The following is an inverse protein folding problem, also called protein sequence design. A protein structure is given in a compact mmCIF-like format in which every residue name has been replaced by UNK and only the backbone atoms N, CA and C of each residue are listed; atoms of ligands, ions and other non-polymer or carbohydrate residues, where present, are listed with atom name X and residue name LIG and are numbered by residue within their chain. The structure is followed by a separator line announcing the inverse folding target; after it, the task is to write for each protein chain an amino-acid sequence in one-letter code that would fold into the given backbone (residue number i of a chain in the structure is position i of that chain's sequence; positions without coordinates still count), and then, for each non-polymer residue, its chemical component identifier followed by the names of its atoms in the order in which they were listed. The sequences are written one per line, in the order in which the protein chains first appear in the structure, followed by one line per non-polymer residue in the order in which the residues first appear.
data_IF_198005448457
#
_entry.id   IF_198005448457
#
_cell.length_a   1.000
_cell.length_b   1.000
_cell.length_c   1.000
_cell.angle_alpha   90.00
_cell.angle_beta   90.00
_cell.angle_gamma   90.00
#
_symmetry.space_group_name_H-M   'P 1'
#
loop_
_entity.id
_entity.type
_entity.pdbx_description
1 polymer ?
#
# COMPACT_ATOMS: atom_id res chain seq x y z
N UNK A 1 -15.90 -1.27 5.00
CA UNK A 1 -15.41 -2.74 4.85
C UNK A 1 -16.34 -3.45 5.44
N UNK A 2 -16.08 -4.68 5.21
CA UNK A 2 -17.27 -6.06 5.90
C UNK A 2 -16.05 -6.71 6.51
N UNK A 3 -16.27 -7.10 7.79
CA UNK A 3 -15.29 -8.05 8.50
C UNK A 3 -14.92 -9.37 7.93
N UNK A 4 -16.25 -10.04 7.05
CA UNK A 4 -16.09 -10.85 6.38
C UNK A 4 -14.58 -11.04 5.09
N UNK A 5 -14.83 -9.18 4.37
CA UNK A 5 -13.70 -9.52 3.29
C UNK A 5 -12.25 -9.20 4.21
N UNK A 6 -12.32 -8.30 5.54
CA UNK A 6 -11.40 -8.11 6.18
C UNK A 6 -10.61 -9.66 6.63
N UNK A 7 -11.50 -10.58 7.15
CA UNK A 7 -11.12 -11.94 7.77
C UNK A 7 -10.21 -12.82 6.46
N UNK A 8 -11.17 -12.46 5.33
CA UNK A 8 -10.03 -13.20 4.04
C UNK A 8 -9.30 -12.22 3.72
N UNK A 9 -8.95 -11.31 3.79
CA UNK A 9 -7.62 -10.43 3.57
C UNK A 9 -6.54 -11.06 4.29
N UNK A 10 -6.68 -11.62 6.00
CA UNK A 10 -6.06 -11.27 6.77
C UNK A 10 -5.64 -13.47 6.69
N UNK A 11 -6.41 -13.50 6.04
CA UNK A 11 -6.23 -15.14 6.50
C UNK A 11 -5.82 -15.84 4.87
N UNK A 12 -5.05 -17.01 4.54
CA UNK A 12 -4.94 -17.55 3.12
C UNK A 12 -5.73 -16.59 1.64
N UNK A 13 -4.90 -16.34 1.11
CA UNK A 13 -5.98 -15.48 0.00
C UNK A 13 -5.49 -16.44 -1.38
N UNK A 14 -6.66 -17.03 -2.08
CA UNK A 14 -6.81 -18.05 -3.06
C UNK A 14 -6.50 -17.57 -3.91
N UNK A 15 -6.68 -16.20 -4.25
CA UNK A 15 -6.02 -15.92 -5.95
C UNK A 15 -4.30 -14.83 -5.94
N UNK A 16 -4.45 -14.61 -4.71
CA UNK A 16 -2.60 -13.92 -4.78
C UNK A 16 -2.11 -14.27 -3.73
N UNK A 17 -0.99 -14.12 -4.44
CA UNK A 17 0.28 -14.71 -3.94
C UNK A 17 0.70 -13.27 -3.21
N UNK A 18 1.29 -13.22 -2.09
CA UNK A 18 1.91 -12.38 -1.01
C UNK A 18 3.42 -12.07 -0.57
N UNK A 19 4.30 -11.62 -1.33
CA UNK A 19 5.61 -12.44 -0.69
C UNK A 19 6.09 -11.21 0.22
N UNK A 20 6.22 -12.43 1.33
CA UNK A 20 6.76 -11.88 2.89
C UNK A 20 8.34 -11.48 2.42
N UNK A 21 8.32 -10.43 3.72
CA UNK A 21 9.76 -9.49 4.19
C UNK A 21 10.72 -10.41 3.77
N UNK A 22 10.73 -11.65 4.94
CA UNK A 22 12.20 -12.64 4.76
C UNK A 22 12.74 -13.02 2.95
N UNK A 23 11.38 -13.35 2.32
CA UNK A 23 11.64 -13.70 0.84
C UNK A 23 11.78 -13.09 -0.25
N UNK A 24 12.11 -11.24 0.53
CA UNK A 24 12.35 -10.28 -1.15
C UNK A 24 13.82 -10.26 -1.46
N UNK A 25 13.63 -10.23 -3.03
CA UNK A 25 15.11 -10.03 -3.01
C UNK A 25 14.77 -8.83 -4.30
N UNK A 26 16.16 -8.44 -4.74
CA UNK A 26 16.63 -7.36 -6.02
C UNK A 26 15.48 -6.24 -5.31
N UNK A 27 14.83 -5.91 -6.75
CA UNK A 27 14.36 -4.42 -6.25
C UNK A 27 13.29 -4.29 -5.51
N UNK A 28 12.53 -5.95 -5.50
CA UNK A 28 11.28 -5.98 -4.29
C UNK A 28 12.07 -5.72 -2.75
N UNK A 29 13.13 -6.14 -2.42
CA UNK A 29 13.70 -5.91 -1.48
C UNK A 29 14.10 -4.64 -1.16
N UNK A 30 14.68 -3.57 -1.81
CA UNK A 30 14.51 -2.60 -2.15
C UNK A 30 13.45 -1.45 -1.69
N UNK A 31 12.34 -2.09 -2.11
CA UNK A 31 10.95 -1.36 -2.06
C UNK A 31 10.54 -1.47 -1.08
N UNK A 32 10.87 -2.91 -0.52
CA UNK A 32 10.43 -3.70 1.14
C UNK A 32 11.00 -2.28 2.13
N UNK A 33 12.83 -2.14 1.73
CA UNK A 33 13.27 -1.67 2.91
C UNK A 33 12.95 -0.19 2.96
N UNK A 34 12.49 0.51 1.75
CA UNK A 34 11.66 2.21 1.60
C UNK A 34 10.47 1.79 2.45
N UNK A 35 9.48 1.28 2.13
CA UNK A 35 8.43 0.96 2.90
C UNK A 35 8.90 0.87 4.49
N UNK A 36 9.86 0.16 5.08
CA UNK A 36 10.08 0.12 6.59
C UNK A 36 10.59 1.37 6.82
N UNK A 37 11.29 1.95 6.34
CA UNK A 37 11.97 3.23 6.53
C UNK A 37 11.14 4.11 6.37
N UNK A 38 10.02 4.21 5.79
CA UNK A 38 8.86 5.21 5.47
C UNK A 38 7.73 5.10 7.01
N UNK A 39 7.59 3.83 6.85
CA UNK A 39 6.18 3.08 7.58
C UNK A 39 6.91 2.85 8.68
N UNK A 40 8.06 1.99 9.32
CA UNK A 40 7.89 0.74 10.00
C UNK A 40 7.77 -0.38 9.99
N UNK A 41 6.87 -0.69 8.59
CA UNK A 41 6.57 -1.83 8.41
C UNK A 41 6.07 -1.60 6.82
N UNK A 42 6.14 -3.29 6.26
CA UNK A 42 5.60 -3.31 5.15
C UNK A 42 3.82 -3.25 5.11
N UNK A 43 2.85 -2.69 4.79
CA UNK A 43 1.69 -3.03 4.76
C UNK A 43 1.07 -4.17 3.46
N UNK A 44 -0.20 -4.86 3.87
CA UNK A 44 -0.45 -5.85 2.94
C UNK A 44 -0.84 -5.57 1.92
N UNK A 45 -1.42 -4.43 1.55
CA UNK A 45 -1.41 -3.44 0.29
C UNK A 45 0.36 -3.80 -0.78
N UNK A 46 1.03 -3.20 0.09
CA UNK A 46 1.99 -3.26 -0.99
C UNK A 46 2.91 -4.64 -1.02
N UNK A 47 2.41 -5.33 -0.31
CA UNK A 47 2.34 -6.93 -0.20
C UNK A 47 1.69 -7.30 -1.95
N UNK A 48 0.38 -7.01 -1.73
CA UNK A 48 -0.37 -7.16 -2.85
C UNK A 48 -0.18 -6.98 -4.55
N UNK A 49 1.00 -5.81 -4.36
CA UNK A 49 1.83 -5.56 -5.58
C UNK A 49 3.12 -6.40 -5.63
N UNK A 50 3.88 -7.62 -4.73
CA UNK A 50 5.05 -7.92 -4.90
C UNK A 50 5.57 -8.47 -5.96
N UNK A 51 4.20 -9.15 -6.80
CA UNK A 51 4.53 -10.28 -7.82
C UNK A 51 5.42 -9.49 -8.76
N UNK A 52 5.56 -7.96 -8.90
CA UNK A 52 6.25 -6.89 -10.06
C UNK A 52 6.53 -6.11 -9.49
N UNK A 53 7.99 -6.26 -8.90
CA UNK A 53 8.69 -4.83 -8.85
C UNK A 53 7.98 -3.58 -8.90
N UNK A 54 8.40 -3.79 -10.49
CA UNK A 54 8.06 -2.54 -11.43
C UNK A 54 6.88 -1.52 -11.21
N UNK A 55 5.94 -2.76 -11.56
CA UNK A 55 4.56 -1.73 -10.69
C UNK A 55 4.15 -0.96 -9.72
N UNK A 56 4.85 -2.20 -8.59
CA UNK A 56 5.07 -1.54 -6.91
C UNK A 56 5.51 -0.21 -6.62
N UNK A 57 6.72 -0.53 -7.46
CA UNK A 57 7.56 0.85 -8.13
C UNK A 57 6.49 2.23 -8.46
N UNK A 58 5.96 1.62 -9.18
CA UNK A 58 5.28 3.22 -10.50
C UNK A 58 4.07 3.33 -9.12
N UNK A 59 3.58 2.57 -8.53
CA UNK A 59 2.24 2.31 -7.53
C UNK A 59 2.87 3.47 -6.75
N UNK A 60 3.78 3.10 -5.93
CA UNK A 60 4.20 3.80 -4.75
C UNK A 60 5.12 5.43 -4.92
N UNK A 61 5.12 5.73 -6.53
CA UNK A 61 5.82 6.88 -6.95
C UNK A 61 4.67 7.83 -6.78
N UNK A 62 3.44 7.17 -7.33
CA UNK A 62 1.84 7.63 -7.68
C UNK A 62 1.47 8.32 -6.39
N UNK A 63 1.77 7.54 -5.33
CA UNK A 63 1.35 7.59 -4.03
C UNK A 63 1.85 9.03 -3.49
N UNK A 64 3.12 8.57 -3.76
CA UNK A 64 4.01 9.83 -2.78
C UNK A 64 4.15 11.11 -3.84
N UNK A 65 3.85 10.78 -4.89
CA UNK A 65 3.55 12.21 -6.03
C UNK A 65 2.16 12.76 -5.74
N UNK A 66 0.97 11.82 -5.06
CA UNK A 66 -0.39 12.52 -4.84
C UNK A 66 -0.44 13.25 -3.42
N UNK A 67 0.07 12.39 -2.49
CA UNK A 67 -0.17 12.90 -1.26
C UNK A 67 1.14 13.81 -0.58
N UNK A 68 2.29 13.54 -1.13
CA UNK A 68 3.41 15.02 -0.60
C UNK A 68 4.72 15.83 -1.42
N UNK A 69 3.61 15.39 -3.17
CA UNK A 69 4.64 16.28 -4.19
C UNK A 69 3.84 17.50 -4.10
N UNK A 70 4.11 18.28 -4.78
CA UNK A 70 3.94 19.92 -4.81
C UNK A 70 2.79 19.99 -5.23
N UNK A 71 1.72 20.31 -4.91
CA UNK A 71 -0.01 20.66 -5.02
C UNK A 71 -0.08 22.10 -4.36
N UNK A 72 -0.96 23.01 -5.03
CA UNK A 72 -2.12 23.68 -4.27
C UNK A 72 -2.88 23.26 -2.68
N UNK A 73 -3.25 21.78 -3.48
CA UNK A 73 -3.95 21.19 -2.08
C UNK A 73 -3.04 21.43 -0.93
N UNK A 74 -3.48 21.46 0.02
CA UNK A 74 -2.40 21.32 1.46
C UNK A 74 -2.16 19.61 2.19
N UNK A 75 -1.36 19.14 2.61
CA UNK A 75 -1.42 18.20 3.23
C UNK A 75 -2.85 17.58 3.90
N UNK A 76 -3.26 18.48 4.80
CA UNK A 76 -4.55 18.59 5.68
C UNK A 76 -5.66 17.75 4.79
N UNK A 77 -5.91 18.87 3.47
CA UNK A 77 -6.71 18.37 2.30
C UNK A 77 -6.46 17.01 1.83
N UNK A 78 -5.62 17.00 1.57
CA UNK A 78 -5.17 15.32 1.07
C UNK A 78 -5.39 13.85 1.73
N UNK A 79 -4.64 14.79 3.18
CA UNK A 79 -5.45 13.25 4.12
C UNK A 79 -7.00 13.28 4.27
N UNK A 80 -7.59 14.28 4.19
CA UNK A 80 -9.04 14.43 4.52
C UNK A 80 -9.78 13.54 3.19
N UNK A 81 -9.23 13.84 2.19
CA UNK A 81 -9.86 13.47 1.22
C UNK A 81 -9.56 11.60 0.66
N UNK A 82 -8.17 11.29 1.24
CA UNK A 82 -7.93 10.14 1.28
C UNK A 82 -9.18 9.66 2.27
N UNK A 83 -9.12 9.77 3.51
CA UNK A 83 -10.27 9.47 4.56
C UNK A 83 -11.25 9.44 3.71
N UNK A 84 -12.41 10.44 3.13
CA UNK A 84 -13.61 10.61 2.76
C UNK A 84 -13.77 9.31 1.48
N UNK A 85 -13.11 9.31 0.89
CA UNK A 85 -12.50 7.88 -0.01
C UNK A 85 -12.70 6.68 0.79
N UNK A 86 -11.56 6.37 1.40
CA UNK A 86 -11.45 5.44 2.16
C UNK A 86 -12.74 5.00 3.15
N UNK A 87 -13.85 6.18 3.59
CA UNK A 87 -14.67 5.84 4.20
C UNK A 87 -16.12 5.57 3.19
N UNK A 88 -16.06 6.30 2.10
CA UNK A 88 -17.01 5.80 1.31
C UNK A 88 -17.53 4.07 0.67
N UNK A 89 -15.39 4.22 0.03
CA UNK A 89 -15.50 2.87 -0.27
C UNK A 89 -15.33 2.06 0.66
N UNK A 90 -15.27 2.20 2.41
CA UNK A 90 -15.46 0.80 3.47
C UNK A 90 -14.22 0.00 3.28
N UNK A 91 -13.13 1.43 2.99
CA UNK A 91 -11.60 0.28 2.77
C UNK A 91 -10.70 0.68 4.25
N UNK A 92 -10.42 -0.79 4.54
CA UNK A 92 -9.77 -0.99 5.50
C UNK A 92 -8.35 0.16 5.56
N UNK A 93 -7.92 0.30 4.40
CA UNK A 93 -6.94 1.24 4.85
C UNK A 93 -7.38 2.80 4.17
#
# INVERSE_FOLDING_TARGET
MQLEALKRQNGPVPNLRLIEEGEATGALKAEYDAAISRAGKVFNIVKAMSLNAGTLRASMDLYGAIMFGPSELSRADRELLALVVSCTNDCHY
#
